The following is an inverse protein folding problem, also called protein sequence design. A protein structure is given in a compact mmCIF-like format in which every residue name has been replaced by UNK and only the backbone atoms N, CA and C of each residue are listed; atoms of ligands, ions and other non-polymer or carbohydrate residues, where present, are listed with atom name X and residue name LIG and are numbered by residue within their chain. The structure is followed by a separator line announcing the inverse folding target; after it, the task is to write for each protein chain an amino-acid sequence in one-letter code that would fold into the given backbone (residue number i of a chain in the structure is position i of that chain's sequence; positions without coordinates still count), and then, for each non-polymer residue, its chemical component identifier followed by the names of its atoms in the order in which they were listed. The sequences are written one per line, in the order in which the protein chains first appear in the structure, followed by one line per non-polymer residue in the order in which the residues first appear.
data_IF_853343086731
#
_entry.id   IF_853343086731
#
_cell.length_a   1.000
_cell.length_b   1.000
_cell.length_c   1.000
_cell.angle_alpha   90.00
_cell.angle_beta   90.00
_cell.angle_gamma   90.00
#
_symmetry.space_group_name_H-M   'P 1'
#
loop_
_entity.id
_entity.type
_entity.pdbx_description
1 polymer ?
#
# COMPACT_ATOMS: atom_id res chain seq x y z
N UNK A 1 40.23 25.04 -1.77
CA UNK A 1 39.75 25.93 -2.04
C UNK A 1 38.46 26.26 -3.68
N UNK A 2 37.41 26.78 -3.08
CA UNK A 2 36.33 27.43 -3.69
C UNK A 2 36.54 27.88 -5.23
N UNK A 3 36.23 27.38 -6.02
CA UNK A 3 36.36 28.18 -7.38
C UNK A 3 34.84 28.96 -7.54
N UNK A 4 35.56 31.05 -7.78
CA UNK A 4 34.61 31.68 -7.97
C UNK A 4 33.82 31.61 -8.99
N UNK A 5 32.35 31.38 -8.96
CA UNK A 5 31.29 31.05 -10.42
C UNK A 5 30.72 29.92 -10.00
N UNK A 6 31.19 29.34 -8.77
CA UNK A 6 30.35 28.08 -8.76
C UNK A 6 28.92 28.23 -7.99
N UNK A 7 27.29 28.28 -8.48
CA UNK A 7 26.11 28.40 -7.14
C UNK A 7 26.24 27.31 -6.54
N UNK A 8 26.96 27.43 -4.95
CA UNK A 8 26.27 26.14 -4.51
C UNK A 8 24.82 26.59 -4.27
N UNK A 9 24.00 25.26 -5.01
CA UNK A 9 22.82 25.21 -4.45
C UNK A 9 22.84 24.23 -3.76
N UNK A 10 22.67 24.12 -2.31
CA UNK A 10 22.55 23.00 -1.47
C UNK A 10 20.55 22.78 -1.45
N UNK A 11 20.53 21.84 -2.20
CA UNK A 11 19.10 21.87 -2.46
C UNK A 11 18.80 21.08 -1.13
N UNK A 12 18.26 21.40 -0.32
CA UNK A 12 17.44 21.62 1.31
C UNK A 12 17.19 19.59 0.67
N UNK A 13 17.61 18.89 1.35
CA UNK A 13 17.46 17.22 1.39
C UNK A 13 16.29 17.04 2.77
N UNK A 14 15.16 17.66 2.91
CA UNK A 14 13.94 17.43 3.49
C UNK A 14 13.73 16.63 2.72
N UNK A 15 14.41 14.94 2.89
CA UNK A 15 13.57 14.03 2.81
C UNK A 15 12.51 13.48 3.83
N UNK A 16 11.63 14.20 3.62
CA UNK A 16 10.15 14.18 4.36
C UNK A 16 10.77 12.42 4.20
N UNK A 17 10.65 11.97 5.10
CA UNK A 17 10.67 10.02 5.19
C UNK A 17 9.03 9.72 5.20
N UNK A 18 8.39 10.22 3.83
CA UNK A 18 7.40 9.69 2.91
C UNK A 18 7.03 8.11 4.12
N UNK A 19 6.70 7.35 5.25
CA UNK A 19 6.18 6.80 5.82
C UNK A 19 4.87 6.24 5.14
N UNK A 20 4.93 5.34 4.12
CA UNK A 20 4.07 4.86 3.05
C UNK A 20 3.60 2.98 4.10
N UNK A 21 3.02 2.96 4.97
CA UNK A 21 2.69 1.38 4.84
C UNK A 21 1.28 0.86 3.65
N UNK A 22 1.71 -0.23 2.79
CA UNK A 22 0.61 -0.70 2.15
C UNK A 22 -0.34 -1.85 2.89
N UNK A 23 -1.74 -1.85 3.01
CA UNK A 23 -2.45 -3.00 3.20
C UNK A 23 -3.12 -3.33 2.20
N UNK A 24 -2.60 -5.47 2.33
CA UNK A 24 -3.29 -5.42 1.32
C UNK A 24 -4.63 -6.47 1.58
N UNK A 25 -5.37 -6.52 0.62
CA UNK A 25 -6.43 -7.45 0.71
C UNK A 25 -6.36 -8.84 -0.24
N UNK A 26 -6.82 -10.04 -0.06
CA UNK A 26 -6.89 -10.82 -1.32
C UNK A 26 -7.98 -11.47 -1.22
N UNK A 27 -9.24 -11.51 -2.22
CA UNK A 27 -10.24 -12.31 -2.34
C UNK A 27 -9.77 -13.26 -3.74
N UNK A 28 -10.02 -14.20 -3.12
CA UNK A 28 -9.08 -15.56 -3.77
C UNK A 28 -10.43 -16.65 -3.64
N UNK A 29 -10.20 -16.99 -4.91
CA UNK A 29 -11.11 -18.89 -4.50
C UNK A 29 -9.51 -19.58 -4.30
N UNK A 30 -10.17 -20.73 -3.47
CA UNK A 30 -8.78 -21.65 -3.05
C UNK A 30 -9.28 -22.58 -3.54
N UNK A 31 -8.13 -22.72 -4.99
CA UNK A 31 -8.00 -23.87 -5.56
C UNK A 31 -8.30 -25.45 -4.81
N UNK A 32 -9.15 -26.16 -5.41
CA UNK A 32 -9.25 -27.51 -4.81
C UNK A 32 -7.88 -28.39 -5.52
N UNK A 33 -7.13 -28.42 -6.12
CA UNK A 33 -6.41 -29.16 -6.51
C UNK A 33 -4.53 -28.32 -6.71
N UNK A 34 -3.32 -28.99 -6.39
CA UNK A 34 -2.48 -28.02 -6.81
C UNK A 34 -1.55 -27.92 -7.50
N UNK A 35 -2.71 -28.30 -9.03
CA UNK A 35 -2.62 -27.78 -10.25
C UNK A 35 -3.35 -26.60 -10.66
N UNK A 36 -4.09 -25.89 -10.03
CA UNK A 36 -4.92 -24.94 -10.27
C UNK A 36 -4.16 -23.21 -9.71
N UNK A 37 -4.47 -22.69 -10.29
CA UNK A 37 -3.96 -21.43 -9.83
C UNK A 37 -4.49 -20.74 -8.53
N UNK A 38 -3.47 -19.91 -7.98
CA UNK A 38 -3.68 -19.31 -6.76
C UNK A 38 -3.93 -17.76 -7.07
N UNK A 39 -3.72 -17.04 -8.35
CA UNK A 39 -4.01 -15.77 -9.09
C UNK A 39 -5.80 -15.96 -9.56
N UNK A 40 -6.05 -16.55 -8.82
CA UNK A 40 -7.61 -16.42 -9.37
C UNK A 40 -8.68 -15.78 -8.51
N UNK A 41 -8.50 -14.36 -8.52
CA UNK A 41 -8.89 -13.39 -7.71
C UNK A 41 -9.09 -11.93 -7.49
N UNK A 42 -9.44 -10.84 -6.92
CA UNK A 42 -9.11 -9.74 -6.50
C UNK A 42 -8.07 -9.28 -5.27
N UNK A 43 -7.37 -8.16 -5.88
CA UNK A 43 -6.55 -7.73 -5.08
C UNK A 43 -6.67 -6.19 -4.38
N UNK A 44 -6.69 -6.02 -3.28
CA UNK A 44 -6.91 -4.78 -2.86
C UNK A 44 -5.90 -4.19 -2.06
N UNK A 45 -5.22 -2.89 -2.91
CA UNK A 45 -4.23 -2.64 -2.28
C UNK A 45 -4.63 -0.89 -1.72
N UNK A 46 -4.39 -0.78 -0.20
CA UNK A 46 -4.35 0.38 0.51
C UNK A 46 -3.10 1.18 0.48
N UNK A 47 -2.70 2.48 0.45
CA UNK A 47 -1.52 2.67 1.11
C UNK A 47 -1.70 4.23 2.42
N UNK A 48 -1.03 4.24 3.13
CA UNK A 48 -1.35 4.51 4.39
C UNK A 48 -0.24 5.58 4.59
N UNK A 49 -0.74 6.85 5.33
CA UNK A 49 0.58 7.42 6.45
C UNK A 49 0.75 6.71 7.46
N UNK A 50 1.97 5.96 8.02
CA UNK A 50 2.58 4.91 8.77
C UNK A 50 2.28 6.03 10.03
N UNK A 51 2.58 7.15 10.53
CA UNK A 51 2.72 8.20 11.12
C UNK A 51 1.38 8.89 11.62
N UNK A 52 0.46 8.79 10.93
CA UNK A 52 -1.04 8.95 10.94
C UNK A 52 -1.64 8.10 11.33
N UNK A 53 -1.56 6.75 10.21
CA UNK A 53 -2.15 6.28 10.34
C UNK A 53 -1.78 4.61 10.63
N UNK A 54 -1.41 4.06 12.16
CA UNK A 54 -0.67 3.12 12.20
C UNK A 54 -1.60 2.16 11.84
N UNK A 55 -1.10 1.03 11.36
CA UNK A 55 -1.55 -0.71 11.32
C UNK A 55 -2.37 -1.41 12.79
N UNK A 56 -3.59 -1.15 12.62
CA UNK A 56 -3.98 -1.94 13.92
C UNK A 56 -5.26 -2.90 13.15
N UNK A 57 -5.52 -4.30 13.95
CA UNK A 57 -6.17 -5.19 13.60
C UNK A 57 -7.70 -4.46 13.18
N UNK A 58 -8.42 -3.33 13.86
CA UNK A 58 -9.80 -2.84 13.51
C UNK A 58 -9.70 -2.09 12.43
N UNK A 59 -8.42 -1.69 12.51
CA UNK A 59 -8.83 -0.60 10.66
C UNK A 59 -8.93 -2.02 9.61
N UNK A 60 -7.36 -3.08 9.58
CA UNK A 60 -7.44 -3.40 8.81
C UNK A 60 -9.25 -4.66 8.50
N UNK A 61 -10.06 -4.63 9.68
CA UNK A 61 -10.82 -5.07 9.66
C UNK A 61 -12.20 -3.74 8.29
N UNK A 62 -11.84 -2.82 9.19
CA UNK A 62 -12.63 -1.64 8.18
C UNK A 62 -12.39 -1.35 7.12
N UNK A 63 -10.59 -1.68 6.90
CA UNK A 63 -10.95 -1.91 5.08
C UNK A 63 -11.23 -3.45 4.26
N UNK A 64 -11.09 -4.17 5.13
CA UNK A 64 -11.75 -5.46 4.19
C UNK A 64 -13.42 -5.72 4.28
N UNK A 65 -14.05 -4.51 5.43
CA UNK A 65 -15.40 -4.42 4.90
C UNK A 65 -15.35 -3.33 3.81
N UNK A 66 -14.84 -2.34 3.86
CA UNK A 66 -14.82 -1.46 2.58
C UNK A 66 -14.67 -2.39 1.56
N UNK A 67 -13.56 -3.24 1.30
CA UNK A 67 -13.40 -3.82 0.11
C UNK A 67 -14.55 -4.98 -0.26
N UNK A 68 -15.37 -5.47 1.30
CA UNK A 68 -16.29 -6.21 0.44
C UNK A 68 -17.54 -5.44 -0.16
N UNK A 69 -17.81 -4.07 0.40
CA UNK A 69 -18.52 -3.20 -0.62
C UNK A 69 -18.64 -3.03 -1.99
N UNK A 70 -17.11 -2.78 -1.99
CA UNK A 70 -16.87 -2.49 -3.08
C UNK A 70 -16.56 -4.00 -4.24
N UNK A 71 -16.82 -4.78 -3.51
CA UNK A 71 -16.63 -5.94 -4.25
C UNK A 71 -18.06 -6.89 -4.63
N UNK A 72 -19.41 -6.20 -4.29
CA UNK A 72 -20.64 -6.91 -4.75
C UNK A 72 -21.41 -7.09 -5.97
N UNK A 73 -20.10 -6.88 -6.92
CA UNK A 73 -20.01 -6.76 -8.22
C UNK A 73 -19.29 -8.13 -8.96
N UNK A 74 -19.02 -9.13 -8.25
CA UNK A 74 -18.43 -10.63 -9.04
C UNK A 74 -19.35 -11.46 -8.43
N UNK A 75 -20.88 -11.45 -9.34
CA UNK A 75 -21.17 -12.87 -8.78
C UNK A 75 -20.85 -13.90 -10.34
#
# INVERSE_FOLDING_TARGET
MVAQDSVLAAADHDFTKLSLTPSVIFFISIPEDISESFYDGQVFVSYKDTVFEPSSAIRHSTEFLNALNVHPYSS
#
